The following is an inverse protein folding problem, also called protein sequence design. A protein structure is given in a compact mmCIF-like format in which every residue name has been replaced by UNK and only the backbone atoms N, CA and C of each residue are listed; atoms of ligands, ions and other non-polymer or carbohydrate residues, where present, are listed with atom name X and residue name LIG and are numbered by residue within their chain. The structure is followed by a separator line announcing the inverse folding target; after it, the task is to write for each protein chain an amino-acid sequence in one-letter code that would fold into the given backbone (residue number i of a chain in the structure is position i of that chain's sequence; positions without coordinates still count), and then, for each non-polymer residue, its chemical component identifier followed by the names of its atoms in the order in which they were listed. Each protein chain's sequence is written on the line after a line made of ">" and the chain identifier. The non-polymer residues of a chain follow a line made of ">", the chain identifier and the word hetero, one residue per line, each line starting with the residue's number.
data_IF_118374340242
#
_entry.id   IF_118374340242
#
_cell.length_a   1.000
_cell.length_b   1.000
_cell.length_c   1.000
_cell.angle_alpha   90.00
_cell.angle_beta   90.00
_cell.angle_gamma   90.00
#
_symmetry.space_group_name_H-M   'P 1'
#
loop_
_entity.id
_entity.type
_entity.pdbx_description
1 polymer ?
#
# COMPACT_ATOMS: atom_id res chain seq x y z
N UNK A 1 -5.18 24.94 -33.85
CA UNK A 1 -3.81 24.59 -33.15
C UNK A 1 -3.99 24.24 -31.46
N UNK A 2 -4.09 23.17 -31.30
CA UNK A 2 -4.47 22.55 -30.46
C UNK A 2 -4.14 23.01 -28.78
N UNK A 3 -4.43 23.66 -27.88
CA UNK A 3 -3.95 23.90 -27.13
C UNK A 3 -3.40 22.45 -26.27
N UNK A 4 -2.16 22.40 -26.10
CA UNK A 4 -1.80 21.49 -25.23
C UNK A 4 -1.94 21.15 -23.84
N UNK A 5 -2.22 20.47 -22.94
CA UNK A 5 -3.00 20.53 -21.87
C UNK A 5 -1.68 20.26 -21.41
N UNK A 6 -0.91 21.44 -20.41
CA UNK A 6 0.33 21.33 -19.50
C UNK A 6 -0.31 20.11 -18.12
N UNK A 7 -0.87 20.24 -17.43
CA UNK A 7 -1.24 19.21 -16.19
C UNK A 7 -1.23 17.61 -16.51
N UNK A 8 -1.77 17.26 -18.13
CA UNK A 8 -1.53 15.74 -18.48
C UNK A 8 -0.36 15.37 -18.77
N UNK A 9 0.94 16.15 -18.80
CA UNK A 9 2.30 15.58 -18.52
C UNK A 9 3.13 15.18 -17.20
N UNK A 10 2.90 15.78 -15.83
CA UNK A 10 3.40 15.53 -14.93
C UNK A 10 3.68 14.12 -14.62
N UNK A 11 2.63 13.30 -14.98
CA UNK A 11 2.80 11.49 -14.38
C UNK A 11 3.65 11.00 -15.32
N UNK A 12 3.41 11.19 -16.65
CA UNK A 12 4.14 10.64 -17.67
C UNK A 12 5.64 11.28 -17.68
N UNK A 13 5.97 12.03 -17.13
CA UNK A 13 7.36 12.96 -16.84
C UNK A 13 7.92 12.08 -16.17
N UNK A 14 6.76 11.86 -14.62
CA UNK A 14 7.57 11.11 -13.74
C UNK A 14 8.03 9.21 -13.40
N UNK A 15 6.89 9.60 -14.76
CA UNK A 15 7.03 7.71 -15.14
C UNK A 15 8.35 7.20 -15.74
N UNK A 16 8.66 8.37 -17.26
CA UNK A 16 9.86 8.03 -17.79
C UNK A 16 11.01 8.94 -16.89
N UNK A 17 11.35 9.42 -16.00
CA UNK A 17 12.47 10.29 -15.13
C UNK A 17 12.69 8.32 -14.08
N UNK A 18 11.46 7.73 -13.49
CA UNK A 18 11.44 6.77 -12.74
C UNK A 18 11.82 5.53 -13.66
N UNK A 19 11.65 5.14 -15.25
CA UNK A 19 12.25 4.15 -15.68
C UNK A 19 13.54 4.40 -16.31
N UNK A 20 13.91 5.70 -16.63
CA UNK A 20 15.57 6.17 -16.89
C UNK A 20 16.26 5.21 -16.77
N UNK A 21 16.83 5.14 -15.44
CA UNK A 21 17.95 3.69 -14.96
C UNK A 21 18.15 2.96 -14.85
N UNK A 22 16.60 2.21 -15.95
CA UNK A 22 16.62 0.84 -16.24
C UNK A 22 16.88 0.42 -17.57
N UNK A 23 17.29 -1.12 -18.06
CA UNK A 23 17.69 -0.99 -19.76
C UNK A 23 16.05 -1.42 -20.27
N UNK A 24 16.09 -1.24 -21.50
CA UNK A 24 14.99 -1.42 -22.41
C UNK A 24 15.45 -2.58 -23.37
N UNK A 25 14.70 -4.17 -23.06
CA UNK A 25 14.00 -4.46 -22.32
C UNK A 25 14.15 -4.54 -20.91
N UNK A 26 13.97 -4.42 -20.25
CA UNK A 26 14.04 -4.47 -18.42
C UNK A 26 14.00 -6.10 -17.90
N UNK A 27 14.27 -6.90 -17.12
CA UNK A 27 14.03 -7.75 -16.56
C UNK A 27 13.35 -7.93 -15.48
N UNK A 28 12.79 -8.95 -14.71
CA UNK A 28 11.67 -8.79 -13.59
C UNK A 28 12.30 -8.71 -12.04
N UNK A 29 13.90 -8.21 -12.27
CA UNK A 29 14.12 -7.52 -10.94
C UNK A 29 14.14 -5.88 -10.99
N UNK A 30 14.79 -5.63 -12.22
CA UNK A 30 14.08 -4.59 -12.41
C UNK A 30 12.65 -3.76 -12.70
N UNK A 31 11.96 -4.68 -13.27
CA UNK A 31 10.13 -4.07 -13.10
C UNK A 31 10.00 -4.72 -11.27
N UNK A 32 10.34 -5.52 -10.94
CA UNK A 32 9.61 -5.26 -9.18
C UNK A 32 10.13 -4.04 -8.51
N UNK A 33 11.66 -3.07 -8.99
CA UNK A 33 11.89 -2.53 -8.49
C UNK A 33 11.37 -1.23 -9.19
N UNK A 34 11.27 -0.88 -10.15
CA UNK A 34 10.37 0.02 -11.01
C UNK A 34 9.35 0.56 -10.32
N UNK A 35 8.20 -0.89 -9.99
CA UNK A 35 6.90 -0.81 -10.06
C UNK A 35 6.88 -0.76 -8.53
N UNK A 36 7.87 -0.91 -7.64
CA UNK A 36 7.35 -1.07 -6.34
C UNK A 36 6.85 -2.07 -5.41
N UNK A 37 6.65 -3.48 -6.29
CA UNK A 37 5.67 -4.30 -6.59
C UNK A 37 6.49 -5.68 -5.49
N UNK A 38 5.90 -6.56 -4.96
CA UNK A 38 6.56 -7.96 -3.94
C UNK A 38 6.76 -8.81 -5.25
N UNK A 39 7.57 -9.63 -5.03
CA UNK A 39 8.34 -10.63 -5.65
C UNK A 39 7.01 -11.61 -6.25
N UNK A 40 5.84 -11.93 -5.74
CA UNK A 40 4.89 -12.68 -5.93
C UNK A 40 3.65 -11.73 -7.29
N UNK A 41 3.67 -10.81 -6.79
CA UNK A 41 3.10 -9.59 -7.48
C UNK A 41 3.70 -9.86 -8.64
N UNK A 42 4.96 -9.53 -9.15
CA UNK A 42 5.56 -9.37 -9.93
C UNK A 42 5.26 -10.57 -10.96
N UNK A 43 5.78 -12.12 -10.21
CA UNK A 43 5.05 -12.83 -10.91
C UNK A 43 3.43 -13.16 -11.80
N UNK A 44 2.65 -12.69 -10.73
CA UNK A 44 1.51 -12.66 -11.13
C UNK A 44 1.33 -12.11 -12.22
N UNK A 45 1.50 -10.81 -12.69
CA UNK A 45 1.80 -10.03 -13.56
C UNK A 45 2.07 -10.38 -14.80
N UNK A 46 3.35 -11.11 -15.13
CA UNK A 46 3.64 -11.68 -15.85
C UNK A 46 3.30 -12.97 -16.63
N UNK A 47 3.32 -13.78 -15.44
CA UNK A 47 2.50 -14.84 -15.70
C UNK A 47 1.05 -14.92 -16.21
N UNK A 48 -0.02 -14.36 -15.41
CA UNK A 48 -1.17 -13.96 -16.40
C UNK A 48 -1.53 -12.81 -17.55
N UNK A 49 0.02 -12.48 -17.76
CA UNK A 49 -0.44 -11.41 -19.21
C UNK A 49 -0.64 -10.50 -19.05
N UNK A 50 -1.15 -9.86 -17.56
CA UNK A 50 -1.52 -8.45 -16.87
C UNK A 50 -0.62 -6.86 -17.59
N UNK A 51 0.94 -7.83 -17.42
CA UNK A 51 2.17 -7.12 -18.17
C UNK A 51 2.71 -7.40 -19.31
N UNK A 52 2.37 -6.98 -20.47
CA UNK A 52 3.67 -7.65 -21.35
C UNK A 52 4.45 -8.36 -21.29
N UNK A 53 5.10 -9.08 -21.73
CA UNK A 53 6.55 -10.01 -21.67
C UNK A 53 6.87 -10.72 -22.56
N UNK A 54 8.00 -11.02 -22.94
CA UNK A 54 8.17 -11.75 -23.77
C UNK A 54 9.52 -13.30 -22.30
N UNK A 55 8.94 -14.30 -22.99
CA UNK A 55 9.69 -15.21 -21.58
C UNK A 55 10.14 -16.35 -22.84
N UNK A 56 11.29 -16.08 -22.26
CA UNK A 56 12.70 -17.15 -22.97
C UNK A 56 12.54 -18.91 -22.54
N UNK A 57 11.44 -18.64 -21.53
CA UNK A 57 11.73 -20.05 -21.46
C UNK A 57 12.47 -20.93 -20.25
N UNK A 58 13.38 -20.25 -19.77
CA UNK A 58 14.91 -20.56 -18.81
C UNK A 58 14.12 -20.50 -17.63
N UNK A 59 15.06 -21.42 -16.94
CA UNK A 59 14.64 -21.42 -15.50
C UNK A 59 14.71 -20.30 -14.82
N UNK A 60 15.49 -19.24 -15.27
CA UNK A 60 15.96 -18.45 -14.73
C UNK A 60 16.17 -16.50 -15.15
N UNK A 61 16.31 -15.70 -15.12
CA UNK A 61 16.05 -14.54 -15.57
C UNK A 61 15.66 -14.70 -16.96
N UNK A 62 14.13 -15.14 -17.24
CA UNK A 62 13.74 -15.49 -18.25
C UNK A 62 12.72 -14.61 -19.26
N UNK A 63 12.34 -13.51 -18.16
CA UNK A 63 11.58 -12.40 -18.76
C UNK A 63 12.18 -10.76 -19.52
N UNK A 64 11.41 -10.57 -20.28
CA UNK A 64 11.81 -9.16 -20.47
C UNK A 64 11.24 -8.26 -20.91
N UNK A 65 10.95 -7.14 -20.30
CA UNK A 65 9.37 -6.84 -20.19
C UNK A 65 9.96 -5.15 -21.11
N UNK A 66 9.39 -4.75 -21.76
CA UNK A 66 9.68 -3.07 -22.34
C UNK A 66 9.37 -1.90 -21.34
N UNK A 67 9.61 -1.12 -21.74
CA UNK A 67 9.88 0.04 -20.63
C UNK A 67 8.49 0.50 -20.80
N UNK A 68 7.96 0.70 -22.37
CA UNK A 68 6.76 1.20 -22.77
C UNK A 68 5.04 0.26 -22.02
N UNK A 69 5.86 -1.02 -21.74
CA UNK A 69 4.76 -1.85 -21.17
C UNK A 69 4.48 -1.60 -19.25
N UNK A 70 6.19 -1.25 -18.96
CA UNK A 70 5.96 -1.13 -17.71
C UNK A 70 5.27 0.05 -17.21
N UNK A 71 5.30 1.37 -18.45
CA UNK A 71 5.15 2.91 -18.48
C UNK A 71 3.45 2.35 -18.54
N UNK A 72 2.91 1.91 -19.59
CA UNK A 72 1.14 1.47 -19.39
C UNK A 72 0.58 0.92 -18.07
N UNK A 73 1.55 0.11 -18.49
CA UNK A 73 1.23 -0.62 -16.38
C UNK A 73 1.05 0.14 -14.97
N UNK A 74 1.98 0.93 -14.97
CA UNK A 74 2.10 2.02 -13.85
C UNK A 74 0.68 3.05 -14.36
N UNK A 75 0.84 3.30 -15.07
CA UNK A 75 -0.33 4.28 -15.60
C UNK A 75 -1.86 3.72 -15.15
N UNK A 76 -1.91 2.57 -16.24
CA UNK A 76 -3.18 2.11 -15.49
C UNK A 76 -3.55 1.48 -13.82
N UNK A 77 -2.70 1.20 -13.40
CA UNK A 77 -2.64 0.87 -11.96
C UNK A 77 -2.84 2.22 -11.33
N UNK A 78 -2.60 3.65 -11.57
CA UNK A 78 -3.18 4.46 -11.24
C UNK A 78 -4.43 5.10 -10.68
N UNK A 79 -4.87 4.80 -12.19
CA UNK A 79 -6.58 4.82 -12.68
C UNK A 79 -7.44 3.72 -11.68
N UNK A 80 -7.24 2.29 -12.21
CA UNK A 80 -7.50 1.49 -11.90
C UNK A 80 -6.62 -0.06 -11.65
N UNK A 81 -6.67 0.05 -10.08
CA UNK A 81 -5.75 -0.39 -9.23
C UNK A 81 -6.58 -2.10 -9.16
N UNK A 82 -7.67 -2.30 -8.96
CA UNK A 82 -8.14 -3.17 -9.15
C UNK A 82 -8.29 -4.51 -10.04
N UNK A 83 -8.25 -4.01 -10.97
CA UNK A 83 -7.48 -4.78 -12.55
C UNK A 83 -6.48 -5.80 -12.08
N UNK A 84 -5.70 -5.29 -11.71
CA UNK A 84 -4.48 -6.09 -11.16
C UNK A 84 -4.45 -6.84 -9.73
N UNK A 85 -5.44 -6.79 -9.29
CA UNK A 85 -5.54 -7.55 -8.04
C UNK A 85 -5.57 -8.71 -8.36
N UNK A 86 -4.89 -9.77 -7.76
CA UNK A 86 -4.76 -11.11 -7.93
C UNK A 86 -6.06 -11.69 -7.16
N UNK A 87 -6.70 -13.02 -7.87
CA UNK A 87 -7.75 -13.55 -7.76
C UNK A 87 -7.86 -14.23 -6.27
N UNK A 88 -8.50 -14.14 -5.44
CA UNK A 88 -9.14 -14.83 -3.96
C UNK A 88 -7.94 -16.35 -4.01
N UNK A 89 -7.07 -16.30 -3.19
CA UNK A 89 -6.38 -17.78 -3.29
C UNK A 89 -4.31 -17.93 -3.37
N UNK A 90 -4.04 -16.69 -4.93
CA UNK A 90 -3.08 -16.60 -5.37
C UNK A 90 -1.75 -16.46 -3.66
N UNK A 91 -2.06 -15.84 -3.04
CA UNK A 91 -1.11 -15.64 -2.28
C UNK A 91 -1.46 -16.84 -0.64
N UNK A 92 -2.14 -17.39 -0.71
CA UNK A 92 -3.02 -18.70 0.02
C UNK A 92 -2.31 -19.63 0.44
N UNK A 93 -1.18 -20.11 -0.88
CA UNK A 93 -0.45 -21.47 -0.66
C UNK A 93 0.78 -21.24 -0.10
N UNK A 94 1.49 -20.27 0.71
CA UNK A 94 2.52 -20.08 1.41
C UNK A 94 2.38 -19.28 3.00
N UNK A 95 1.96 -20.68 4.26
CA UNK A 95 1.49 -20.41 5.24
C UNK A 95 2.35 -19.08 6.38
N UNK A 96 3.24 -19.06 5.87
CA UNK A 96 4.45 -18.27 6.28
C UNK A 96 4.38 -16.54 6.20
N UNK A 97 4.23 -16.31 4.39
CA UNK A 97 4.35 -15.05 4.37
C UNK A 97 3.21 -14.09 4.87
N UNK A 98 4.09 -12.92 5.61
CA UNK A 98 2.72 -11.85 6.32
C UNK A 98 2.23 -11.62 4.33
N UNK A 99 0.63 -10.99 3.81
CA UNK A 99 0.71 -10.27 2.86
C UNK A 99 1.40 -9.50 2.70
N UNK A 100 1.61 -8.64 1.58
CA UNK A 100 2.76 -7.65 0.83
C UNK A 100 2.21 -6.57 1.96
N UNK A 101 3.13 -5.96 3.15
CA UNK A 101 2.85 -4.71 3.71
C UNK A 101 2.27 -3.15 2.95
N UNK A 102 1.94 -3.62 1.97
CA UNK A 102 1.38 -2.63 1.38
C UNK A 102 0.64 -3.49 0.93
N UNK A 103 -0.51 -3.43 1.22
CA UNK A 103 -2.30 -3.33 1.19
C UNK A 103 -2.35 -2.31 0.08
N UNK A 104 -3.15 -2.27 -0.81
CA UNK A 104 -3.80 -1.01 -1.52
C UNK A 104 -3.86 0.18 -0.92
N UNK A 105 -3.13 0.61 0.48
CA UNK A 105 -3.04 1.47 1.22
C UNK A 105 -1.60 1.62 1.26
N UNK A 106 -0.72 1.76 0.42
CA UNK A 106 0.22 2.41 0.42
C UNK A 106 0.06 3.57 1.86
N UNK A 107 1.62 3.53 2.60
CA UNK A 107 1.33 3.94 4.14
C UNK A 107 1.38 5.70 3.66
N UNK A 108 -0.28 5.69 3.69
CA UNK A 108 -0.95 7.06 4.19
C UNK A 108 0.26 8.31 4.24
N UNK A 109 0.99 8.42 3.58
CA UNK A 109 1.76 9.42 3.44
C UNK A 109 1.07 10.88 3.54
N UNK A 110 0.30 10.71 4.75
CA UNK A 110 -0.82 11.50 5.18
C UNK A 110 0.01 13.17 5.16
N UNK A 111 -0.15 14.15 4.22
CA UNK A 111 0.24 15.34 4.39
C UNK A 111 -0.18 15.74 6.03
N UNK A 112 0.58 17.17 5.97
CA UNK A 112 0.03 17.72 7.21
C UNK A 112 -0.93 18.53 7.24
N UNK A 113 -2.04 18.40 6.46
CA UNK A 113 -3.40 19.13 6.41
C UNK A 113 -4.21 17.91 6.57
N UNK A 114 -3.81 16.77 6.27
CA UNK A 114 -4.76 15.60 6.05
C UNK A 114 -4.67 15.13 7.35
N UNK A 115 -3.15 15.52 8.08
CA UNK A 115 -3.21 14.83 9.59
C UNK A 115 -4.05 15.13 10.82
N UNK A 116 -4.04 16.97 10.25
CA UNK A 116 -4.63 18.09 11.38
C UNK A 116 -6.43 18.04 11.22
N UNK A 117 -6.66 17.56 9.75
CA UNK A 117 -8.24 17.36 9.48
C UNK A 117 -8.11 16.22 10.33
N UNK A 118 -7.94 14.73 9.92
CA UNK A 118 -7.58 13.44 10.87
C UNK A 118 -7.75 13.84 12.31
N UNK A 119 -7.38 14.53 12.96
CA UNK A 119 -6.53 14.74 14.53
C UNK A 119 -7.81 15.45 14.79
N UNK A 120 -8.39 16.58 14.39
CA UNK A 120 -9.62 17.87 14.52
C UNK A 120 -10.97 16.67 14.80
N UNK A 121 -10.78 15.41 13.92
CA UNK A 121 -12.25 14.49 13.70
C UNK A 121 -12.26 14.15 14.41
N UNK A 122 -10.93 13.35 15.51
CA UNK A 122 -10.98 12.20 16.30
C UNK A 122 -10.70 13.25 17.73
N UNK A 123 -10.15 14.44 17.95
CA UNK A 123 -10.62 15.09 18.58
C UNK A 123 -12.31 15.64 19.23
N UNK A 124 -12.91 15.81 17.96
CA UNK A 124 -14.46 16.08 18.48
C UNK A 124 -15.46 14.77 18.75
N UNK A 125 -14.72 13.29 18.11
CA UNK A 125 -15.43 12.15 18.19
C UNK A 125 -15.12 11.92 19.75
N UNK A 126 -14.04 11.87 20.35
CA UNK A 126 -13.54 12.26 21.60
C UNK A 126 -14.22 12.67 22.37
N UNK A 127 -14.77 13.99 22.75
CA UNK A 127 -15.15 15.27 23.51
C UNK A 127 -16.21 14.43 23.75
N UNK A 128 -17.68 13.45 23.47
CA UNK A 128 -18.49 12.78 23.93
C UNK A 128 -18.37 11.70 24.84
N UNK A 129 -16.59 11.17 25.28
CA UNK A 129 -16.08 10.39 25.57
C UNK A 129 -15.70 10.68 26.74
N UNK A 130 -15.41 9.79 28.00
CA UNK A 130 -14.86 9.79 29.02
C UNK A 130 -12.96 10.72 28.95
N UNK A 131 -12.69 10.68 29.98
CA UNK A 131 -11.22 11.14 29.94
C UNK A 131 -10.39 10.21 29.73
N UNK A 132 -10.49 9.12 30.13
CA UNK A 132 -9.69 7.76 30.47
C UNK A 132 -10.52 7.33 29.68
N UNK A 133 -10.07 6.10 28.75
CA UNK A 133 -10.84 4.70 28.07
C UNK A 133 -10.10 3.78 28.16
N UNK A 134 -11.10 2.71 28.08
CA UNK A 134 -10.55 1.28 28.18
C UNK A 134 -10.68 0.59 26.52
N UNK A 135 -9.84 -0.20 26.42
CA UNK A 135 -9.70 -1.25 24.96
C UNK A 135 -11.12 -1.33 24.53
N UNK A 136 -11.81 -1.66 25.06
CA UNK A 136 -13.24 -1.72 24.13
C UNK A 136 -13.98 -0.60 23.54
N UNK A 137 -14.03 0.41 24.99
CA UNK A 137 -14.32 1.83 24.21
C UNK A 137 -13.50 2.18 23.59
N UNK A 138 -12.08 2.07 23.09
CA UNK A 138 -11.56 2.64 21.83
C UNK A 138 -11.78 1.44 20.89
N UNK A 139 -12.14 0.04 20.90
CA UNK A 139 -12.22 -0.74 19.87
C UNK A 139 -13.81 -0.40 19.30
N UNK A 140 -14.77 0.14 19.79
CA UNK A 140 -15.97 1.07 19.85
C UNK A 140 -15.98 2.27 18.52
N UNK A 141 -15.22 2.74 19.27
CA UNK A 141 -14.51 4.04 18.28
C UNK A 141 -13.86 3.80 16.85
N UNK A 142 -13.12 2.85 16.62
CA UNK A 142 -12.14 2.70 15.88
C UNK A 142 -12.82 1.93 14.98
N UNK A 143 -13.38 0.91 15.38
CA UNK A 143 -13.67 -0.48 14.25
C UNK A 143 -12.64 -1.33 14.38
N UNK A 144 -11.64 -1.21 15.15
CA UNK A 144 -10.75 -2.77 15.61
C UNK A 144 -11.07 -3.33 16.70
N UNK A 145 -10.65 -4.31 16.75
CA UNK A 145 -10.79 -5.65 17.83
C UNK A 145 -10.48 -5.02 18.97
N UNK A 146 -10.65 -5.03 19.90
CA UNK A 146 -10.10 -4.76 21.50
C UNK A 146 -9.10 -5.40 21.88
N UNK A 147 -8.54 -6.63 21.45
CA UNK A 147 -7.20 -7.28 21.37
C UNK A 147 -6.71 -6.90 20.44
N UNK A 148 -7.00 -5.66 19.15
CA UNK A 148 -5.36 -5.22 18.66
C UNK A 148 -5.53 -3.66 19.15
N UNK A 149 -6.31 -3.08 19.77
CA UNK A 149 -5.88 -2.21 20.88
C UNK A 149 -5.00 -2.47 21.84
N UNK A 150 -5.41 -2.99 22.64
CA UNK A 150 -4.34 -4.13 23.91
C UNK A 150 -3.16 -4.10 23.55
N UNK A 151 -3.12 -4.73 22.22
CA UNK A 151 -1.44 -4.70 21.64
C UNK A 151 -1.24 -3.82 21.30
N UNK A 152 -2.08 -2.81 20.72
CA UNK A 152 -1.24 -0.94 20.58
C UNK A 152 -0.20 -0.75 21.98
N UNK A 153 -1.40 -0.80 23.08
CA UNK A 153 -0.88 -0.60 24.26
C UNK A 153 0.65 -1.17 24.94
N UNK A 154 0.29 -2.43 24.53
CA UNK A 154 1.45 -2.95 24.39
C UNK A 154 2.87 -2.93 24.06
N UNK A 155 2.53 -2.47 22.75
CA UNK A 155 3.29 -2.15 21.71
C UNK A 155 4.30 -0.42 22.14
N UNK A 156 3.47 0.18 22.86
CA UNK A 156 4.00 1.68 23.27
C UNK A 156 3.20 2.70 22.05
N UNK A 157 2.09 1.65 20.86
CA UNK A 157 1.54 2.92 19.96
C UNK A 157 0.56 3.85 20.16
N UNK A 158 -0.32 3.28 21.58
CA UNK A 158 -0.84 4.19 22.06
C UNK A 158 -0.45 4.71 23.74
N UNK A 159 -0.16 5.86 23.71
CA UNK A 159 -0.12 6.11 25.45
C UNK A 159 -0.80 5.66 26.28
N UNK A 160 -0.46 3.99 27.01
CA UNK A 160 -1.60 3.81 27.80
C UNK A 160 -0.50 3.62 29.38
N UNK A 161 -1.10 3.24 29.92
CA UNK A 161 -0.62 2.95 31.44
C UNK A 161 -1.75 1.50 32.26
N UNK A 162 -1.20 0.82 32.62
CA UNK A 162 -2.06 -0.96 33.07
C UNK A 162 -2.87 -0.11 34.41
N UNK A 163 -3.84 -0.63 34.30
CA UNK A 163 -4.80 -0.46 35.48
C UNK A 163 -5.77 -1.81 35.65
N UNK A 164 -5.64 -2.06 36.72
CA UNK A 164 -5.75 -3.97 36.98
C UNK A 164 -5.87 -4.92 35.75
N UNK A 165 -6.58 -5.65 35.14
CA UNK A 165 -6.41 -7.03 34.09
C UNK A 165 -6.03 -6.05 32.92
N UNK A 166 -6.48 -4.39 32.97
CA UNK A 166 -6.60 -4.27 31.64
C UNK A 166 -5.34 -2.74 31.12
N UNK A 167 -5.71 -1.62 30.00
CA UNK A 167 -4.99 -0.71 29.83
C UNK A 167 -5.86 0.43 29.70
N UNK A 168 -5.62 1.17 30.56
CA UNK A 168 -6.37 3.05 30.38
C UNK A 168 -5.26 3.63 29.22
N UNK A 169 -5.80 4.37 28.56
CA UNK A 169 -5.79 5.14 27.95
C UNK A 169 -6.27 6.93 27.49
N UNK A 170 -5.52 7.53 28.34
CA UNK A 170 -6.17 9.04 27.96
C UNK A 170 -6.45 9.60 26.72
N UNK A 171 -7.51 10.54 26.76
CA UNK A 171 -7.63 11.01 25.24
C UNK A 171 -7.08 11.94 24.52
N UNK A 172 -5.57 12.52 25.43
CA UNK A 172 -4.91 13.56 25.13
C UNK A 172 -3.51 12.80 24.97
#
# INVERSE_FOLDING_TARGET
>A
MKKSNLFQNTPEREIQDLLAPYPDPMGRTGFRKACRIGTRTSIYLLQSGLVPCENTGKQTRCYKIAKADVAAYLRRRLAEPAYYTPPSGWYKNYPGHKPPAFSLNGALVLTDATRRRVRRWYENLLTRQPDVLDAHQIARVTGYASRTVSRWCTEGRLKAFPYQHTYKVPKE
#
